data_IF_529908433195
#
_entry.id   IF_529908433195
#
_cell.length_a   1.000
_cell.length_b   1.000
_cell.length_c   1.000
_cell.angle_alpha   90.00
_cell.angle_beta   90.00
_cell.angle_gamma   90.00
#
_symmetry.space_group_name_H-M   'P 1'
#
loop_
_entity.id
_entity.type
_entity.pdbx_description
1 polymer ?
#
# COMPACT_ATOMS: atom_id res chain seq x y z
N UNK A 1 41.86 6.41 62.76
CA UNK A 1 40.06 6.10 62.29
C UNK A 1 39.90 7.13 60.85
N UNK A 2 40.96 7.49 60.45
CA UNK A 2 40.89 8.53 59.09
C UNK A 2 40.82 7.65 57.53
N UNK A 3 41.41 6.27 57.85
CA UNK A 3 41.95 5.11 56.28
C UNK A 3 40.29 4.85 55.73
N UNK A 4 39.30 4.34 56.60
CA UNK A 4 38.34 3.69 56.07
C UNK A 4 37.13 4.22 55.36
N UNK A 5 37.21 5.94 55.86
CA UNK A 5 36.14 6.89 55.41
C UNK A 5 36.45 7.46 53.94
N UNK A 6 38.04 7.32 53.70
CA UNK A 6 38.30 7.85 52.10
C UNK A 6 37.96 6.66 51.06
N UNK A 7 38.07 5.16 51.24
CA UNK A 7 37.57 4.48 50.71
C UNK A 7 35.80 3.94 50.52
N UNK A 8 35.41 4.14 51.43
CA UNK A 8 33.86 4.10 51.28
C UNK A 8 33.47 5.05 50.24
N UNK A 9 34.20 6.74 50.36
CA UNK A 9 33.74 7.58 49.49
C UNK A 9 34.19 7.99 47.81
N UNK A 10 35.33 7.31 48.04
CA UNK A 10 35.66 6.90 46.48
C UNK A 10 35.18 5.62 46.05
N UNK A 11 34.60 4.40 46.73
CA UNK A 11 34.19 3.64 46.04
C UNK A 11 32.13 4.22 45.32
N UNK A 12 32.01 5.04 46.37
CA UNK A 12 30.49 5.26 46.13
C UNK A 12 30.57 6.45 44.99
N UNK A 13 31.98 7.27 44.71
CA UNK A 13 32.00 7.88 43.36
C UNK A 13 31.97 7.47 42.14
N UNK A 14 32.90 6.40 42.32
CA UNK A 14 33.15 5.72 41.40
C UNK A 14 31.56 4.85 40.77
N UNK A 15 31.02 4.66 41.53
CA UNK A 15 29.93 3.74 41.44
C UNK A 15 28.95 4.58 41.09
N UNK A 16 28.82 6.18 41.14
CA UNK A 16 27.80 6.72 40.73
C UNK A 16 28.70 6.95 39.28
N UNK A 17 29.67 7.67 39.08
CA UNK A 17 30.61 7.46 37.66
C UNK A 17 29.62 6.73 36.77
N UNK A 18 30.19 5.36 37.04
CA UNK A 18 29.70 4.57 36.63
C UNK A 18 28.45 4.45 36.41
N UNK A 19 27.35 4.31 36.83
CA UNK A 19 26.31 4.62 36.96
C UNK A 19 25.84 5.65 35.94
N UNK A 20 26.18 7.02 35.91
CA UNK A 20 26.09 7.82 35.83
C UNK A 20 26.25 7.82 34.55
N UNK A 21 27.82 7.56 33.77
CA UNK A 21 28.06 7.27 32.29
C UNK A 21 27.43 5.97 31.60
N UNK A 22 27.03 4.73 32.34
CA UNK A 22 25.92 3.73 31.61
C UNK A 22 24.61 4.36 31.37
N UNK A 23 23.94 5.59 32.36
CA UNK A 23 22.96 5.74 31.72
C UNK A 23 23.31 7.14 31.24
N UNK A 24 23.87 8.31 30.61
CA UNK A 24 24.85 8.85 29.75
C UNK A 24 25.00 8.02 28.51
N UNK A 25 25.57 7.05 28.37
CA UNK A 25 25.78 6.07 27.23
C UNK A 25 24.61 5.33 27.09
N UNK A 26 23.68 4.99 27.94
CA UNK A 26 22.37 4.66 27.37
C UNK A 26 21.09 6.08 26.89
N UNK A 27 21.16 6.87 27.18
CA UNK A 27 20.76 8.01 26.80
C UNK A 27 21.23 8.43 25.39
N UNK A 28 22.57 7.93 25.24
CA UNK A 28 23.95 8.74 23.71
C UNK A 28 23.04 7.54 23.17
N UNK A 29 23.24 6.27 23.25
CA UNK A 29 22.12 5.15 22.00
C UNK A 29 20.91 5.47 22.08
N UNK A 30 20.38 6.42 22.64
CA UNK A 30 18.59 6.64 22.52
C UNK A 30 18.57 7.45 21.98
N UNK A 31 19.41 8.66 22.32
CA UNK A 31 19.87 9.77 20.97
C UNK A 31 20.31 9.91 20.23
N UNK A 32 21.58 9.36 19.44
CA UNK A 32 22.48 9.14 18.52
C UNK A 32 21.98 8.21 17.36
N UNK A 33 20.96 7.37 16.98
CA UNK A 33 21.13 6.89 16.17
C UNK A 33 19.76 6.07 16.48
N UNK A 34 18.69 6.73 16.52
CA UNK A 34 17.18 6.50 16.79
C UNK A 34 16.38 5.86 15.37
N UNK A 35 16.53 4.96 14.78
CA UNK A 35 16.08 4.45 13.33
C UNK A 35 14.84 4.17 13.37
N UNK A 36 13.82 4.55 14.81
CA UNK A 36 12.43 3.69 14.89
C UNK A 36 11.53 5.33 15.59
N UNK A 37 10.20 5.36 15.10
CA UNK A 37 9.63 5.88 16.14
C UNK A 37 9.52 5.52 17.58
N UNK A 38 9.84 6.55 18.45
CA UNK A 38 9.91 5.94 20.03
C UNK A 38 8.57 5.90 21.27
N UNK A 39 7.26 4.83 19.75
CA UNK A 39 6.36 4.94 20.20
C UNK A 39 5.98 3.95 21.65
N UNK A 40 5.03 4.10 22.51
CA UNK A 40 4.56 3.61 23.37
C UNK A 40 3.70 1.94 22.97
N UNK A 41 4.44 1.30 22.89
CA UNK A 41 3.46 0.35 22.62
C UNK A 41 4.33 -1.21 22.91
N UNK A 42 3.09 -2.39 23.10
CA UNK A 42 3.35 -3.80 23.47
C UNK A 42 4.20 -4.57 22.91
N UNK A 43 5.74 -4.50 23.06
CA UNK A 43 6.98 -5.19 22.38
C UNK A 43 6.39 -6.61 22.29
N UNK A 44 6.23 -6.53 20.73
CA UNK A 44 6.40 -8.15 20.07
C UNK A 44 7.90 -8.51 19.79
N UNK A 45 7.66 -9.01 20.68
CA UNK A 45 9.35 -10.08 20.59
C UNK A 45 9.30 -11.16 19.48
N UNK A 46 9.71 -10.87 18.29
CA UNK A 46 10.16 -11.70 17.10
C UNK A 46 11.39 -11.24 16.13
N UNK A 47 12.58 -11.62 16.63
CA UNK A 47 13.39 -11.49 15.52
C UNK A 47 14.25 -12.98 15.05
N UNK A 48 13.35 -13.22 14.17
CA UNK A 48 14.04 -14.25 13.35
C UNK A 48 15.04 -13.65 12.06
N UNK A 49 15.99 -13.66 11.95
CA UNK A 49 17.27 -13.07 11.21
C UNK A 49 16.88 -13.16 9.71
N UNK A 50 16.60 -14.20 9.14
CA UNK A 50 15.61 -14.38 7.98
C UNK A 50 14.41 -14.25 7.53
N UNK A 51 13.93 -13.21 8.18
CA UNK A 51 12.44 -13.33 7.64
C UNK A 51 12.58 -11.31 7.38
N UNK A 52 13.01 -10.88 6.59
CA UNK A 52 13.06 -9.26 6.52
C UNK A 52 11.93 -8.98 5.39
N UNK A 53 11.19 -8.49 5.70
CA UNK A 53 10.08 -7.29 5.14
C UNK A 53 11.04 -6.95 4.15
N UNK A 54 10.66 -6.56 2.77
CA UNK A 54 11.75 -5.76 2.01
C UNK A 54 10.90 -4.18 2.74
N UNK A 55 10.18 -3.98 3.26
CA UNK A 55 9.83 -2.41 3.33
C UNK A 55 10.47 -1.96 5.54
N UNK A 56 10.41 -2.33 6.07
CA UNK A 56 10.92 -1.70 7.39
C UNK A 56 11.33 -3.04 8.47
N UNK A 57 11.81 -2.48 9.14
CA UNK A 57 11.90 -3.65 10.48
C UNK A 57 11.14 -3.71 11.33
N UNK A 58 9.96 -2.49 11.02
CA UNK A 58 8.30 -2.35 11.79
C UNK A 58 7.90 -3.34 11.13
N UNK A 59 7.59 -3.57 9.51
CA UNK A 59 7.24 -4.03 8.85
C UNK A 59 7.48 -5.74 9.31
N UNK A 60 8.88 -6.16 9.43
CA UNK A 60 9.46 -7.20 9.57
C UNK A 60 8.67 -7.89 10.49
N UNK A 61 8.59 -7.20 11.97
CA UNK A 61 8.20 -7.74 13.32
C UNK A 61 6.79 -7.98 13.57
N UNK A 62 5.83 -7.51 12.21
CA UNK A 62 4.43 -7.94 12.45
C UNK A 62 4.56 -9.48 11.71
N UNK A 63 5.64 -10.15 10.98
CA UNK A 63 5.63 -11.30 10.23
C UNK A 63 4.96 -11.52 9.50
N UNK A 64 4.93 -13.47 9.21
CA UNK A 64 4.72 -13.68 7.89
C UNK A 64 2.86 -13.92 7.17
N UNK A 65 2.70 -13.13 6.04
CA UNK A 65 1.43 -13.46 5.53
C UNK A 65 0.39 -12.16 6.00
N UNK A 66 1.28 -11.07 5.84
CA UNK A 66 0.45 -9.48 5.70
C UNK A 66 -0.45 -9.49 4.72
N UNK A 67 -1.38 -8.96 4.82
CA UNK A 67 -2.63 -8.20 3.79
C UNK A 67 -2.32 -6.80 3.88
N UNK A 68 -1.73 -6.48 2.71
CA UNK A 68 -0.86 -5.21 2.39
C UNK A 68 -2.24 -4.13 1.57
N UNK A 69 -2.40 -3.21 1.43
CA UNK A 69 -2.78 -2.17 0.80
C UNK A 69 -1.64 -0.99 0.44
N UNK A 70 -1.34 -0.97 -0.93
CA UNK A 70 0.00 -0.93 -1.01
C UNK A 70 -0.72 0.79 -1.26
N UNK A 71 0.26 2.10 -1.37
CA UNK A 71 0.41 3.16 -2.13
C UNK A 71 2.12 3.88 -2.44
N UNK A 72 1.49 4.56 -3.01
CA UNK A 72 3.12 5.28 -3.51
C UNK A 72 2.97 6.75 -3.00
N UNK A 73 3.38 7.82 -2.24
CA UNK A 73 3.81 8.49 -1.55
C UNK A 73 4.81 9.63 -2.45
N UNK A 74 4.39 10.64 -3.57
CA UNK A 74 5.28 11.08 -4.20
C UNK A 74 5.49 12.56 -4.11
N UNK A 75 5.68 13.12 -4.08
CA UNK A 75 5.63 14.86 -4.35
C UNK A 75 6.07 15.25 -6.03
N UNK A 76 5.28 16.72 -5.79
CA UNK A 76 4.86 17.04 -7.15
C UNK A 76 5.20 16.98 -8.46
N UNK A 77 5.74 15.76 -9.06
CA UNK A 77 5.80 16.23 -10.59
C UNK A 77 4.89 16.19 -11.80
N UNK A 78 3.29 15.85 -11.92
CA UNK A 78 2.79 15.50 -12.29
C UNK A 78 1.76 16.74 -12.27
N UNK A 79 1.27 17.03 -11.04
CA UNK A 79 -0.11 18.51 -10.84
C UNK A 79 0.53 18.41 -9.20
N UNK A 80 1.12 19.73 -9.52
CA UNK A 80 1.54 20.35 -8.15
C UNK A 80 0.56 21.10 -7.40
N UNK A 81 -0.13 21.29 -7.62
CA UNK A 81 -1.33 22.08 -6.60
C UNK A 81 -2.22 20.63 -5.83
N UNK A 82 -2.66 19.51 -6.50
CA UNK A 82 -3.02 18.60 -6.01
C UNK A 82 -2.07 17.45 -5.21
N UNK A 83 -1.09 17.67 -5.71
CA UNK A 83 -0.05 16.70 -4.92
C UNK A 83 0.89 17.60 -3.86
N UNK A 84 0.86 19.04 -3.93
CA UNK A 84 1.12 19.54 -2.80
C UNK A 84 1.66 19.36 -1.36
N UNK A 85 2.72 19.09 -0.65
CA UNK A 85 2.69 18.04 0.56
C UNK A 85 1.30 18.52 1.63
N UNK A 86 1.01 19.09 1.44
CA UNK A 86 -0.19 19.49 2.25
C UNK A 86 -1.06 18.96 1.89
N UNK A 87 -1.61 19.39 0.96
CA UNK A 87 -2.88 18.20 0.07
C UNK A 87 -2.28 16.60 -0.25
N UNK A 88 -1.09 16.25 -0.07
CA UNK A 88 -1.22 14.69 0.12
C UNK A 88 -0.91 14.41 1.45
N UNK A 89 -0.62 14.81 2.37
CA UNK A 89 -1.24 14.69 3.94
C UNK A 89 -2.33 14.87 3.73
N UNK A 90 -3.24 15.43 3.60
CA UNK A 90 -4.59 15.49 3.80
C UNK A 90 -5.23 14.26 2.99
N UNK A 91 -4.93 13.68 2.17
CA UNK A 91 -5.35 12.68 0.99
C UNK A 91 -4.89 11.55 1.82
N UNK A 92 -3.97 11.47 2.60
CA UNK A 92 -3.48 10.37 3.11
C UNK A 92 -3.77 10.15 4.40
N UNK A 93 -4.11 11.22 5.40
CA UNK A 93 -5.41 11.24 6.22
C UNK A 93 -7.08 10.62 6.12
N UNK A 94 -6.63 11.07 4.91
CA UNK A 94 -8.55 10.59 4.43
C UNK A 94 -8.44 9.08 4.05
N UNK A 95 -7.28 8.77 3.29
CA UNK A 95 -7.12 7.11 2.90
C UNK A 95 -7.17 6.48 3.77
N UNK A 96 -6.28 6.81 5.40
CA UNK A 96 -6.37 5.78 6.64
C UNK A 96 -7.24 5.81 7.39
N UNK A 97 -8.05 7.10 7.29
CA UNK A 97 -9.51 7.24 7.92
C UNK A 97 -10.65 5.80 7.20
N UNK A 98 -10.43 6.02 5.86
CA UNK A 98 -11.24 4.83 4.45
C UNK A 98 -10.85 3.57 4.84
N UNK A 99 -9.38 3.34 5.04
CA UNK A 99 -9.16 1.97 5.48
C UNK A 99 -9.58 1.83 6.60
N UNK A 100 -9.33 2.19 7.89
CA UNK A 100 -10.42 2.11 8.83
C UNK A 100 -11.95 1.59 9.11
N UNK A 101 -12.01 2.42 8.01
CA UNK A 101 -13.54 1.84 8.14
C UNK A 101 -14.40 0.74 6.96
N UNK A 102 -13.64 0.75 6.19
CA UNK A 102 -13.89 -0.28 4.83
C UNK A 102 -13.00 -1.27 5.01
N UNK A 103 -11.84 -1.46 6.03
CA UNK A 103 -10.55 -2.75 6.05
C UNK A 103 -10.81 -2.84 7.38
N UNK A 104 -11.90 -3.37 7.94
CA UNK A 104 -11.76 -3.28 9.63
C UNK A 104 -10.84 -5.11 9.96
N UNK A 105 -10.07 -5.80 8.87
CA UNK A 105 -9.58 -6.48 9.53
C UNK A 105 -8.25 -6.26 9.72
N UNK A 106 -6.67 -6.96 10.06
CA UNK A 106 -5.50 -6.86 9.86
C UNK A 106 -5.00 -6.61 8.64
N UNK A 107 -5.42 -5.74 7.55
CA UNK A 107 -4.61 -5.09 6.25
C UNK A 107 -3.99 -3.57 7.14
N UNK A 108 -2.81 -3.67 6.75
CA UNK A 108 -1.72 -2.78 6.71
C UNK A 108 -1.67 -1.73 5.42
N UNK A 109 -1.79 -0.56 5.70
CA UNK A 109 -1.28 0.30 4.68
C UNK A 109 0.02 0.44 4.42
N UNK A 110 0.89 0.14 3.48
CA UNK A 110 2.07 0.67 2.93
C UNK A 110 2.19 1.55 2.45
N UNK A 111 3.21 2.56 2.88
CA UNK A 111 3.58 4.03 2.11
C UNK A 111 4.53 3.99 1.37
N UNK A 112 4.69 3.75 0.21
CA UNK A 112 6.09 3.92 -0.36
C UNK A 112 6.82 5.28 -0.49
N UNK A 113 7.80 5.62 -0.27
CA UNK A 113 8.18 7.10 -0.04
C UNK A 113 9.49 7.35 -0.66
N UNK A 114 9.78 8.43 -1.00
CA UNK A 114 11.47 8.77 -1.05
C UNK A 114 12.26 9.65 0.04
N UNK A 115 13.00 9.80 0.80
CA UNK A 115 13.66 10.32 1.42
C UNK A 115 13.72 11.71 1.92
N UNK A 116 13.09 12.61 0.24
CA UNK A 116 12.94 13.95 0.32
C UNK A 116 11.98 14.83 0.50
N UNK A 117 10.67 13.46 0.48
CA UNK A 117 9.28 14.58 0.68
C UNK A 117 8.76 14.29 2.21
N UNK A 118 8.90 13.28 3.30
CA UNK A 118 8.41 13.34 4.58
C UNK A 118 9.16 13.12 5.34
N UNK A 119 9.30 13.99 6.12
CA UNK A 119 10.42 14.44 7.71
C UNK A 119 9.77 12.65 8.64
N UNK A 120 10.80 12.45 9.45
CA UNK A 120 10.91 11.80 10.01
C UNK A 120 9.63 11.92 11.38
N UNK A 121 9.16 13.35 11.77
CA UNK A 121 8.32 14.23 12.75
C UNK A 121 6.96 13.22 12.15
N UNK A 122 6.87 13.47 10.70
CA UNK A 122 5.54 12.95 9.88
C UNK A 122 5.15 11.66 9.89
N UNK A 123 6.13 10.81 9.95
CA UNK A 123 6.43 9.39 9.62
C UNK A 123 5.98 8.91 10.87
N UNK A 124 6.75 9.36 11.90
CA UNK A 124 6.55 9.32 13.03
C UNK A 124 4.99 9.48 14.01
N UNK A 125 4.56 10.98 13.48
CA UNK A 125 3.19 11.32 13.82
C UNK A 125 2.48 9.84 13.58
N UNK A 126 2.25 9.58 12.23
CA UNK A 126 1.37 8.64 11.78
C UNK A 126 1.29 6.92 12.38
N UNK A 127 2.44 6.72 11.90
CA UNK A 127 2.88 5.27 12.84
C UNK A 127 3.06 5.39 14.39
N UNK A 128 2.98 6.39 14.89
CA UNK A 128 2.92 6.25 16.60
C UNK A 128 0.95 6.43 16.79
N UNK A 129 0.64 7.11 15.87
CA UNK A 129 -0.87 7.37 15.96
C UNK A 129 -1.34 6.09 15.74
N UNK A 130 -1.45 5.20 14.33
CA UNK A 130 -2.29 4.29 14.03
C UNK A 130 -1.11 2.87 13.96
N UNK A 131 -1.50 1.60 14.37
CA UNK A 131 -1.16 0.75 14.62
C UNK A 131 -0.80 0.14 13.11
N UNK A 132 -1.99 -0.22 12.06
CA UNK A 132 -1.96 -0.46 11.14
C UNK A 132 -1.31 0.14 9.73
N UNK A 133 0.08 1.21 10.04
CA UNK A 133 0.85 2.04 9.25
C UNK A 133 1.98 1.58 9.04
N UNK A 134 2.99 1.39 7.69
CA UNK A 134 4.06 1.29 7.99
C UNK A 134 4.29 2.21 6.57
N UNK A 135 5.52 2.78 7.00
CA UNK A 135 6.58 3.69 6.05
C UNK A 135 7.35 3.04 5.73
N UNK A 136 7.39 3.25 4.04
CA UNK A 136 8.76 1.78 3.09
C UNK A 136 9.29 3.14 2.51
N UNK A 137 10.65 3.73 3.01
CA UNK A 137 11.38 4.19 2.61
C UNK A 137 12.44 3.79 1.43
N UNK A 138 11.79 4.01 -0.21
CA UNK A 138 12.74 3.45 -1.18
C UNK A 138 14.37 3.42 -0.82
N UNK A 139 14.70 4.50 -1.04
CA UNK A 139 16.12 5.12 -0.85
C UNK A 139 16.82 4.48 0.24
N UNK A 140 16.02 4.27 1.41
CA UNK A 140 17.14 3.29 2.47
C UNK A 140 17.21 1.64 1.72
N UNK A 141 16.16 0.98 0.64
CA UNK A 141 16.26 -0.09 0.05
C UNK A 141 17.03 0.19 -0.91
N UNK A 142 17.40 0.77 -1.52
CA UNK A 142 18.03 1.11 -2.75
C UNK A 142 17.57 0.88 -3.77
N UNK A 143 16.07 1.37 -3.59
CA UNK A 143 14.97 1.22 -5.06
C UNK A 143 15.12 2.53 -5.24
N UNK A 144 15.04 3.61 -5.21
CA UNK A 144 14.50 4.83 -5.61
C UNK A 144 14.71 5.08 -7.14
N UNK A 145 15.66 4.24 -7.99
CA UNK A 145 15.35 4.28 -9.29
C UNK A 145 14.16 3.53 -9.91
N UNK A 146 13.65 2.92 -9.55
CA UNK A 146 12.31 2.41 -9.84
C UNK A 146 10.88 4.06 -9.89
N UNK A 147 10.86 3.92 -10.76
CA UNK A 147 9.28 5.35 -10.86
C UNK A 147 8.76 5.22 -9.72
N UNK A 148 7.95 6.62 -9.20
CA UNK A 148 7.41 6.48 -7.92
C UNK A 148 6.01 5.89 -7.93
N UNK A 149 5.28 6.23 -9.53
CA UNK A 149 3.97 5.02 -9.36
C UNK A 149 3.81 3.47 -9.65
N UNK A 150 5.12 2.70 -9.24
CA UNK A 150 5.53 1.27 -9.26
C UNK A 150 5.83 1.06 -7.86
N UNK A 151 6.14 1.52 -6.74
CA UNK A 151 6.56 1.93 -5.88
C UNK A 151 5.61 0.78 -5.01
N UNK A 152 4.24 1.42 -5.47
CA UNK A 152 2.90 0.53 -4.64
C UNK A 152 2.68 -0.79 -4.89
N UNK A 153 3.76 -1.75 -6.10
CA UNK A 153 4.16 -3.24 -6.92
C UNK A 153 4.64 -3.58 -5.81
N UNK A 154 5.46 -3.29 -4.98
CA UNK A 154 6.78 -3.76 -4.10
C UNK A 154 6.86 -4.93 -3.03
N UNK A 155 5.19 -4.97 -2.67
CA UNK A 155 4.66 -5.91 -1.70
C UNK A 155 5.05 -6.99 -2.65
N UNK A 156 4.39 -6.92 -4.02
CA UNK A 156 3.95 -8.36 -5.06
C UNK A 156 5.47 -9.24 -4.87
N UNK A 157 6.74 -7.98 -4.50
CA UNK A 157 7.87 -9.00 -4.00
C UNK A 157 8.46 -9.11 -2.66
N UNK A 158 7.87 -9.28 -1.44
CA UNK A 158 8.08 -8.88 -0.59
C UNK A 158 7.32 -10.55 0.15
N UNK A 159 8.41 -11.21 0.68
CA UNK A 159 7.94 -12.43 1.30
C UNK A 159 7.03 -12.79 2.39
N UNK A 160 6.83 -11.74 3.12
CA UNK A 160 6.13 -11.79 4.78
C UNK A 160 4.80 -10.90 4.02
N UNK A 161 4.66 -10.94 2.76
CA UNK A 161 3.09 -10.42 2.19
C UNK A 161 2.58 -11.77 1.89
N UNK A 162 1.11 -11.92 2.13
CA UNK A 162 0.32 -12.51 1.70
C UNK A 162 -0.73 -12.02 0.38
N UNK A 163 -1.11 -11.20 0.92
CA UNK A 163 -2.62 -10.31 0.00
C UNK A 163 -1.59 -9.01 -0.34
N UNK A 164 -1.43 -8.60 -1.49
CA UNK A 164 -1.10 -7.28 -1.88
C UNK A 164 -2.60 -6.76 -2.98
N UNK A 165 -3.00 -5.37 -2.46
CA UNK A 165 -3.77 -4.22 -3.45
C UNK A 165 -3.07 -3.41 -3.66
N UNK A 166 -2.75 -3.17 -4.58
CA UNK A 166 -2.03 -1.73 -5.28
C UNK A 166 -3.41 -0.28 -5.42
N UNK A 167 -2.81 0.60 -4.71
CA UNK A 167 -4.19 1.76 -5.00
C UNK A 167 -3.12 2.87 -5.17
N UNK A 168 -3.76 4.12 -5.93
CA UNK A 168 -3.50 5.65 -5.84
C UNK A 168 -3.84 6.40 -4.70
N UNK A 169 -2.71 6.88 -4.32
CA UNK A 169 -3.59 7.99 -2.73
C UNK A 169 -4.07 9.18 -2.87
N UNK A 170 -4.87 8.90 -4.27
CA UNK A 170 -5.55 10.31 -4.61
C UNK A 170 -7.30 9.43 -4.73
N UNK A 171 -7.26 8.08 -4.14
CA UNK A 171 -8.76 7.14 -4.84
C UNK A 171 -8.97 6.95 -3.49
N UNK A 172 -10.67 7.46 -3.04
CA UNK A 172 -11.03 6.57 -2.06
C UNK A 172 -11.05 4.96 -1.90
N UNK A 173 -11.05 4.51 -0.91
CA UNK A 173 -11.43 3.16 -0.52
C UNK A 173 -13.11 2.90 -0.35
N UNK A 174 -13.46 2.39 -0.58
CA UNK A 174 -14.90 2.05 -0.79
C UNK A 174 -15.37 0.78 -0.58
N UNK A 175 -16.40 0.32 0.37
CA UNK A 175 -17.67 -0.79 0.27
C UNK A 175 -17.94 -1.55 -0.87
N UNK A 176 -18.08 -1.25 -2.21
CA UNK A 176 -17.86 -1.36 -3.00
C UNK A 176 -16.61 -2.59 -3.66
N UNK A 177 -15.27 -2.22 -3.36
CA UNK A 177 -14.19 -2.11 -3.74
C UNK A 177 -13.89 -3.78 -2.39
N UNK A 178 -14.23 -3.18 -1.18
CA UNK A 178 -14.04 -4.44 -0.10
C UNK A 178 -14.90 -5.42 -0.67
N UNK A 179 -15.91 -5.45 -1.18
CA UNK A 179 -17.27 -6.54 -1.45
C UNK A 179 -16.31 -7.60 -2.94
N UNK A 180 -15.97 -6.52 -3.68
CA UNK A 180 -14.95 -7.45 -4.94
C UNK A 180 -13.84 -7.75 -4.36
N UNK A 181 -12.96 -7.45 -3.20
CA UNK A 181 -11.78 -8.08 -2.76
C UNK A 181 -12.43 -9.00 -2.11
N UNK A 182 -13.45 -9.28 -1.02
CA UNK A 182 -13.55 -10.74 -0.36
C UNK A 182 -14.69 -11.51 -1.04
N UNK A 183 -15.09 -11.32 -2.57
CA UNK A 183 -15.74 -12.22 -3.41
C UNK A 183 -14.07 -12.83 -4.09
N UNK A 184 -13.28 -12.26 -4.30
CA UNK A 184 -11.96 -12.27 -5.10
C UNK A 184 -11.02 -13.77 -3.97
N UNK A 185 -11.02 -13.04 -2.93
CA UNK A 185 -10.22 -14.05 -1.75
C UNK A 185 -10.79 -15.08 -1.61
N UNK A 186 -12.48 -15.00 -1.49
CA UNK A 186 -13.06 -16.71 -1.33
C UNK A 186 -12.58 -17.94 -2.59
N UNK A 187 -11.91 -17.39 -3.41
CA UNK A 187 -11.72 -18.11 -4.65
C UNK A 187 -9.59 -18.51 -4.74
N UNK A 188 -9.76 -19.70 -5.54
CA UNK A 188 -7.90 -20.00 -5.66
C UNK A 188 -7.74 -19.26 -7.41
N UNK A 189 -8.04 -18.24 -7.25
CA UNK A 189 -7.25 -17.17 -8.23
C UNK A 189 -6.15 -16.50 -7.76
N UNK A 190 -4.70 -16.31 -8.14
CA UNK A 190 -3.87 -15.38 -7.85
C UNK A 190 -3.88 -13.80 -7.99
N UNK A 191 -4.62 -13.49 -8.74
CA UNK A 191 -4.81 -12.35 -9.22
C UNK A 191 -6.02 -11.55 -9.57
N UNK A 192 -6.39 -10.39 -9.05
CA UNK A 192 -7.52 -9.59 -9.42
C UNK A 192 -7.42 -8.33 -9.68
N UNK A 193 -7.94 -7.30 -10.71
CA UNK A 193 -8.26 -6.32 -11.13
C UNK A 193 -9.77 -6.09 -11.00
N UNK A 194 -9.82 -4.56 -11.43
CA UNK A 194 -11.20 -3.75 -11.55
C UNK A 194 -11.05 -2.90 -12.27
N UNK A 195 -12.21 -2.85 -12.82
CA UNK A 195 -12.16 -1.36 -13.96
C UNK A 195 -13.64 -1.04 -13.91
N UNK A 196 -14.25 -0.17 -12.59
CA UNK A 196 -15.30 0.58 -12.40
C UNK A 196 -15.48 1.62 -13.23
N UNK A 197 -15.10 1.88 -14.37
CA UNK A 197 -15.17 3.27 -15.49
C UNK A 197 -14.75 2.72 -16.88
N UNK A 198 -15.75 3.30 -17.73
CA UNK A 198 -15.37 3.43 -19.27
C UNK A 198 -13.78 3.61 -19.45
N UNK A 199 -13.46 4.91 -19.07
CA UNK A 199 -11.49 4.81 -19.33
C UNK A 199 -11.10 3.69 -18.57
N UNK A 200 -11.48 3.17 -17.85
CA UNK A 200 -10.59 2.10 -17.06
C UNK A 200 -10.13 0.66 -18.36
N UNK A 201 -9.41 1.37 -19.39
CA UNK A 201 -9.25 0.45 -20.79
C UNK A 201 -7.71 -0.53 -20.11
N UNK A 202 -6.90 -0.02 -19.75
CA UNK A 202 -6.02 -0.58 -19.53
C UNK A 202 -6.07 -2.13 -19.25
N UNK A 203 -4.63 -3.05 -19.42
CA UNK A 203 -4.85 -4.86 -19.34
C UNK A 203 -4.72 -5.28 -18.25
N UNK A 204 -4.18 -3.82 -17.52
CA UNK A 204 -3.85 -4.24 -15.92
C UNK A 204 -4.12 -2.39 -15.28
N UNK A 205 -5.03 -2.27 -14.53
CA UNK A 205 -5.08 -0.99 -13.68
C UNK A 205 -4.04 -0.93 -12.84
N UNK A 206 -3.28 0.18 -12.50
CA UNK A 206 -1.86 0.66 -11.66
C UNK A 206 -2.59 0.58 -10.34
N UNK A 207 -3.77 1.38 -10.11
CA UNK A 207 -3.98 1.71 -8.73
C UNK A 207 -5.45 0.69 -8.00
N UNK A 208 -5.52 -0.39 -9.23
CA UNK A 208 -6.43 -1.34 -8.71
C UNK A 208 -6.56 -2.73 -9.25
N UNK A 209 -5.58 -3.13 -8.81
CA UNK A 209 -5.33 -5.25 -9.09
C UNK A 209 -4.39 -5.04 -7.91
N UNK A 210 -4.65 -6.25 -7.60
CA UNK A 210 -4.61 -6.73 -6.25
C UNK A 210 -3.67 -8.39 -6.80
N UNK A 211 -2.96 -9.07 -6.07
CA UNK A 211 -2.47 -10.18 -5.96
C UNK A 211 -1.88 -11.16 -4.70
N UNK A 212 -2.57 -12.28 -4.38
CA UNK A 212 -1.85 -13.37 -3.53
C UNK A 212 -0.56 -13.98 -3.46
N UNK A 213 0.38 -13.43 -2.83
CA UNK A 213 2.25 -13.79 -3.46
C UNK A 213 1.86 -15.37 -2.77
N UNK A 214 0.75 -15.69 -1.59
CA UNK A 214 0.97 -17.00 -0.95
C UNK A 214 0.52 -17.75 -1.99
N UNK A 215 0.02 -17.78 -2.94
CA UNK A 215 -0.65 -18.51 -4.14
C UNK A 215 0.25 -18.71 -5.09
N UNK A 216 1.39 -17.27 -5.32
CA UNK A 216 1.94 -17.81 -6.70
C UNK A 216 3.80 -16.70 -6.07
N UNK A 217 4.31 -17.71 -4.98
CA UNK A 217 5.67 -17.59 -4.48
C UNK A 217 6.99 -17.57 -5.87
N UNK A 218 6.31 -17.97 -7.18
CA UNK A 218 7.27 -18.13 -8.49
C UNK A 218 6.98 -17.20 -8.83
N UNK A 219 5.96 -16.67 -8.85
CA UNK A 219 5.78 -15.34 -9.80
C UNK A 219 6.17 -14.36 -8.57
N UNK A 220 5.67 -14.14 -7.74
CA UNK A 220 6.75 -13.45 -6.63
C UNK A 220 8.17 -12.85 -7.06
N UNK A 221 8.61 -13.91 -6.94
CA UNK A 221 10.33 -14.13 -7.11
C UNK A 221 10.14 -13.26 -8.88
N UNK A 222 9.75 -13.48 -9.94
CA UNK A 222 9.79 -13.14 -11.11
C UNK A 222 9.60 -11.84 -11.20
N UNK A 223 8.62 -11.30 -10.75
CA UNK A 223 8.06 -10.02 -10.22
C UNK A 223 9.14 -8.99 -10.03
N UNK A 224 9.70 -9.56 -8.42
CA UNK A 224 11.19 -9.15 -8.12
C UNK A 224 12.30 -8.65 -8.90
N UNK A 225 12.37 -10.06 -9.90
CA UNK A 225 13.52 -9.97 -10.95
C UNK A 225 13.21 -8.78 -11.80
N UNK A 226 12.15 -8.32 -11.94
CA UNK A 226 11.95 -7.13 -13.18
C UNK A 226 11.95 -5.65 -12.62
N UNK A 227 11.13 -5.71 -11.27
CA UNK A 227 11.23 -4.84 -10.49
C UNK A 227 12.85 -4.24 -9.97
N UNK A 228 13.48 -5.30 -9.76
CA UNK A 228 15.12 -5.16 -9.04
C UNK A 228 16.29 -4.82 -10.08
N UNK A 229 15.87 -4.96 -11.19
CA UNK A 229 16.62 -4.97 -12.36
C UNK A 229 16.28 -3.49 -13.56
N UNK A 230 17.43 -2.71 -12.47
CA UNK A 230 17.58 -1.29 -13.32
C UNK A 230 17.43 -0.81 -14.53
N UNK A 231 18.43 -1.62 -15.80
CA UNK A 231 17.86 -1.98 -16.91
C UNK A 231 16.68 -1.88 -17.50
N UNK A 232 15.89 -2.86 -16.98
CA UNK A 232 13.87 -3.33 -17.23
C UNK A 232 13.02 -1.95 -16.78
N UNK A 233 13.89 -1.89 -15.12
CA UNK A 233 12.43 -1.08 -14.83
C UNK A 233 12.63 0.95 -15.18
N UNK A 234 13.67 0.95 -15.67
CA UNK A 234 14.42 2.54 -16.35
C UNK A 234 13.59 2.50 -17.55
N UNK A 235 13.16 1.82 -18.36
CA UNK A 235 11.79 1.82 -19.48
C UNK A 235 10.80 1.62 -19.68
N UNK A 236 10.43 2.51 -18.05
CA UNK A 236 9.08 2.32 -17.48
C UNK A 236 8.91 3.77 -16.59
N UNK A 237 8.90 4.87 -17.66
CA UNK A 237 9.09 6.28 -16.52
C UNK A 237 7.54 6.50 -16.46
N UNK A 238 8.02 7.92 -15.37
CA UNK A 238 6.38 8.02 -15.07
C UNK A 238 5.32 8.12 -15.58
N UNK A 239 4.22 7.74 -15.46
CA UNK A 239 2.59 8.03 -16.37
C UNK A 239 2.66 6.18 -16.54
N UNK A 240 4.27 5.27 -16.60
CA UNK A 240 4.01 4.11 -17.39
C UNK A 240 4.06 3.02 -16.49
N UNK A 241 3.40 3.26 -15.55
CA UNK A 241 3.08 1.96 -14.52
C UNK A 241 2.66 0.89 -14.71
N UNK A 242 1.18 1.29 -15.85
CA UNK A 242 -0.22 0.38 -16.73
C UNK A 242 0.72 -0.25 -17.27
N UNK A 243 1.78 0.49 -18.73
CA UNK A 243 2.37 -0.08 -19.36
C UNK A 243 3.55 -1.40 -18.53
N UNK A 244 4.06 -1.47 -17.90
CA UNK A 244 4.96 -2.30 -17.24
C UNK A 244 3.84 -3.53 -16.76
N UNK A 245 2.59 -3.33 -16.02
CA UNK A 245 2.06 -4.50 -15.46
C UNK A 245 1.45 -4.91 -17.42
N UNK A 246 0.89 -4.37 -18.21
CA UNK A 246 1.05 -4.97 -19.65
C UNK A 246 1.71 -5.65 -20.05
N UNK A 247 3.40 -5.08 -19.93
CA UNK A 247 4.12 -5.97 -20.44
C UNK A 247 4.92 -7.19 -19.70
N UNK A 248 4.80 -6.83 -17.54
CA UNK A 248 5.22 -7.76 -17.34
C UNK A 248 4.14 -8.39 -16.27
N UNK A 249 3.09 -8.28 -15.93
CA UNK A 249 2.60 -9.46 -15.37
C UNK A 249 1.36 -9.55 -16.23
N UNK A 250 0.47 -8.44 -16.82
CA UNK A 250 -0.48 -9.37 -17.90
C UNK A 250 -0.75 -10.37 -18.63
N UNK A 251 0.72 -10.84 -19.08
CA UNK A 251 1.07 -12.18 -19.88
C UNK A 251 0.77 -13.29 -19.58
N UNK A 252 1.58 -13.17 -17.68
CA UNK A 252 0.97 -14.94 -17.00
C UNK A 252 -0.19 -14.72 -16.14
N UNK A 253 -0.43 -13.35 -15.50
CA UNK A 253 -1.87 -13.38 -15.01
C UNK A 253 -3.09 -13.13 -15.69
N UNK A 254 -3.26 -12.98 -16.87
CA UNK A 254 -4.51 -12.94 -17.26
C UNK A 254 -5.08 -14.54 -17.62
N UNK A 255 -4.48 -15.57 -17.48
CA UNK A 255 -5.16 -16.87 -16.75
C UNK A 255 -5.17 -17.33 -15.76
N UNK A 256 -5.38 -16.68 -14.58
CA UNK A 256 -5.10 -16.88 -13.17
C UNK A 256 -5.88 -15.47 -12.63
N UNK A 257 -6.89 -14.75 -13.02
CA UNK A 257 -7.30 -13.43 -12.61
C UNK A 257 -9.07 -13.52 -12.32
N UNK A 258 -8.95 -13.30 -11.43
CA UNK A 258 -10.80 -11.98 -11.11
C UNK A 258 -10.84 -10.48 -11.81
N UNK A 259 -11.70 -10.67 -12.54
CA UNK A 259 -12.03 -9.42 -12.72
C UNK A 259 -13.38 -8.78 -12.60
N UNK A 260 -13.18 -7.91 -12.11
CA UNK A 260 -14.54 -7.02 -11.61
C UNK A 260 -14.73 -6.08 -12.55
N UNK A 261 -15.73 -6.09 -13.57
CA UNK A 261 -15.67 -4.74 -14.78
C UNK A 261 -17.41 -4.52 -14.86
N UNK A 262 -17.19 -3.46 -15.05
CA UNK A 262 -18.46 -2.69 -15.45
C UNK A 262 -18.65 -1.71 -16.65
N UNK A 263 -17.93 -1.90 -17.54
CA UNK A 263 -18.19 -1.93 -18.86
C UNK A 263 -17.45 -2.60 -19.88
N UNK A 264 -16.46 -3.39 -19.57
CA UNK A 264 -15.52 -3.76 -20.37
C UNK A 264 -15.59 -5.58 -20.58
N UNK A 265 -16.73 -6.06 -19.96
CA UNK A 265 -16.87 -7.75 -19.79
C UNK A 265 -17.04 -8.30 -20.97
N UNK A 266 -17.58 -7.80 -22.19
CA UNK A 266 -17.82 -8.36 -23.69
C UNK A 266 -16.36 -8.28 -24.44
N UNK A 267 -15.38 -8.07 -24.04
CA UNK A 267 -13.73 -7.84 -24.59
C UNK A 267 -12.90 -9.16 -24.32
N UNK A 268 -13.22 -10.12 -25.18
CA UNK A 268 -12.42 -11.56 -25.60
C UNK A 268 -11.27 -11.43 -25.17
N UNK A 269 -10.34 -10.38 -25.28
CA UNK A 269 -9.24 -10.65 -25.77
C UNK A 269 -8.71 -10.23 -24.19
N UNK A 270 -9.41 -9.91 -23.02
CA UNK A 270 -9.18 -9.20 -22.13
C UNK A 270 -9.63 -10.08 -20.63
N UNK A 271 -10.88 -10.29 -20.64
CA UNK A 271 -11.86 -10.75 -19.81
C UNK A 271 -12.51 -11.84 -19.98
N UNK A 272 -11.78 -13.23 -19.94
CA UNK A 272 -12.01 -14.28 -20.03
C UNK A 272 -12.96 -14.82 -18.79
N UNK A 273 -11.91 -13.89 -17.51
CA UNK A 273 -13.10 -14.50 -16.21
C UNK A 273 -13.10 -12.84 -15.87
N UNK A 274 -13.97 -12.51 -16.20
CA UNK A 274 -14.90 -11.27 -15.46
C UNK A 274 -15.69 -11.76 -15.01
N UNK A 275 -16.09 -10.99 -13.63
CA UNK A 275 -17.51 -10.80 -13.24
C UNK A 275 -18.20 -9.61 -12.67
N UNK A 276 -19.66 -9.57 -12.57
CA UNK A 276 -19.84 -8.07 -12.75
C UNK A 276 -19.91 -7.77 -11.01
N UNK A 277 -19.70 -6.54 -11.16
CA UNK A 277 -19.43 -5.83 -9.15
C UNK A 277 -20.22 -6.88 -8.13
N UNK A 278 -20.08 -7.03 -7.17
CA UNK A 278 -21.29 -8.10 -6.29
C UNK A 278 -22.03 -6.79 -5.96
N UNK A 279 -22.03 -5.81 -5.98
CA UNK A 279 -22.66 -4.88 -5.37
C UNK A 279 -23.17 -3.71 -6.33
N UNK A 280 -24.01 -2.98 -5.96
CA UNK A 280 -24.47 -1.73 -6.65
C UNK A 280 -23.58 -0.83 -6.61
N UNK A 281 -24.00 0.15 -7.19
CA UNK A 281 -22.90 1.45 -7.89
C UNK A 281 -23.84 1.98 -6.33
N UNK A 282 -23.24 2.53 -5.42
CA UNK A 282 -24.16 3.58 -4.49
C UNK A 282 -24.75 4.77 -5.10
N UNK A 283 -25.67 5.05 -5.52
CA UNK A 283 -25.84 6.67 -5.91
C UNK A 283 -26.74 7.37 -4.91
N UNK A 284 -25.96 8.16 -4.84
CA UNK A 284 -26.33 9.08 -3.27
C UNK A 284 -26.85 10.40 -3.85
N UNK A 285 -28.15 9.87 -4.45
CA UNK A 285 -29.53 10.61 -4.83
C UNK A 285 -28.95 11.72 -5.45
N UNK A 286 -27.77 12.38 -6.09
CA UNK A 286 -27.31 13.67 -6.47
C UNK A 286 -25.90 13.34 -7.19
N UNK A 287 -25.26 12.29 -7.28
CA UNK A 287 -24.41 12.10 -8.81
C UNK A 287 -24.35 10.37 -8.55
N UNK A 288 -24.43 9.95 -9.99
CA UNK A 288 -23.71 8.21 -10.07
C UNK A 288 -22.16 8.12 -10.58
N UNK A 289 -21.27 9.35 -10.24
CA UNK A 289 -20.03 9.83 -10.33
C UNK A 289 -18.96 9.01 -9.24
N UNK A 290 -19.57 8.21 -8.53
CA UNK A 290 -18.83 7.37 -8.29
C UNK A 290 -18.07 6.36 -8.37
N UNK A 291 -16.89 6.09 -8.79
CA UNK A 291 -16.47 4.25 -9.20
C UNK A 291 -15.36 4.19 -8.46
N UNK A 292 -14.76 2.77 -8.35
CA UNK A 292 -13.52 2.68 -8.02
C UNK A 292 -12.58 3.03 -8.38
N UNK A 293 -11.55 3.68 -8.30
CA UNK A 293 -10.21 4.80 -8.33
C UNK A 293 -10.60 6.11 -9.19
N UNK A 294 -11.48 6.41 -8.83
CA UNK A 294 -12.12 8.19 -8.64
C UNK A 294 -10.99 9.16 -8.50
N UNK A 295 -10.35 9.76 -8.47
CA UNK A 295 -9.47 11.20 -8.13
C UNK A 295 -10.42 11.79 -6.74
N UNK A 296 -10.06 12.11 -5.77
CA UNK A 296 -10.38 13.08 -4.58
C UNK A 296 -10.62 14.40 -5.23
N UNK A 297 -11.29 15.00 -4.75
CA UNK A 297 -12.94 14.62 -4.19
C UNK A 297 -13.49 13.84 -5.40
N UNK A 298 -13.93 12.63 -4.79
CA UNK A 298 -14.71 12.30 -5.81
C UNK A 298 -16.63 12.20 -5.71
N UNK A 299 -17.09 11.81 -7.08
CA UNK A 299 -18.32 11.56 -6.92
C UNK A 299 -18.86 13.04 -7.06
N UNK A 300 -17.94 14.02 -7.27
CA UNK A 300 -18.48 15.78 -7.25
C UNK A 300 -18.76 16.46 -8.84
N UNK A 301 -18.44 15.73 -9.62
CA UNK A 301 -18.34 16.27 -11.15
C UNK A 301 -18.69 15.05 -12.34
N UNK A 302 -19.59 16.01 -12.70
CA UNK A 302 -19.93 15.34 -14.10
C UNK A 302 -19.06 15.56 -15.57
N UNK A 303 -18.27 14.64 -15.55
CA UNK A 303 -18.04 14.49 -16.95
C UNK A 303 -18.67 13.73 -17.98
N UNK A 304 -18.67 13.62 -19.77
CA UNK A 304 -19.79 12.77 -20.47
C UNK A 304 -19.73 11.43 -20.11
N UNK A 305 -18.43 10.29 -19.86
CA UNK A 305 -18.51 9.35 -19.30
C UNK A 305 -18.51 9.03 -18.34
N UNK A 306 -18.95 9.57 -17.43
CA UNK A 306 -19.86 9.37 -15.97
C UNK A 306 -20.65 8.90 -15.86
N UNK A 307 -21.83 9.47 -16.85
CA UNK A 307 -23.31 9.39 -17.02
C UNK A 307 -23.57 7.92 -17.64
N UNK A 308 -22.80 7.20 -18.19
CA UNK A 308 -22.68 5.99 -18.99
C UNK A 308 -23.30 4.70 -18.10
N UNK A 309 -24.62 4.01 -17.92
CA UNK A 309 -25.35 3.09 -17.33
C UNK A 309 -24.54 1.48 -17.78
N UNK A 310 -23.98 0.87 -17.15
CA UNK A 310 -23.36 -0.44 -17.28
C UNK A 310 -24.38 -1.32 -18.73
N UNK A 311 -23.39 -1.59 -19.59
CA UNK A 311 -24.10 -2.70 -19.94
C UNK A 311 -25.07 -3.97 -19.69
N UNK A 312 -26.04 -4.36 -20.39
CA UNK A 312 -26.59 -5.35 -19.86
C UNK A 312 -25.63 -6.76 -19.57
N UNK A 313 -25.18 -6.60 -20.45
CA UNK A 313 -23.99 -7.82 -20.43
C UNK A 313 -23.08 -8.22 -18.96
N UNK A 314 -22.80 -6.89 -18.77
CA UNK A 314 -22.17 -6.58 -17.58
C UNK A 314 -22.68 -5.99 -16.77
N UNK A 315 -23.91 -6.18 -16.04
CA UNK A 315 -24.30 -6.51 -14.99
C UNK A 315 -24.62 -7.82 -14.66
N UNK A 316 -24.62 -8.10 -13.17
CA UNK A 316 -24.95 -9.26 -12.49
C UNK A 316 -26.14 -9.88 -12.69
N UNK A 317 -26.04 -11.18 -12.98
CA UNK A 317 -27.21 -12.00 -13.35
C UNK A 317 -28.48 -11.73 -13.02
N UNK A 318 -28.47 -12.11 -11.92
CA UNK A 318 -29.54 -11.81 -10.51
C UNK A 318 -29.82 -10.20 -10.69
N UNK A 319 -29.57 -9.44 -10.95
CA UNK A 319 -29.47 -7.92 -10.62
C UNK A 319 -29.49 -7.17 -11.97
N UNK A 320 -30.18 -7.10 -13.07
CA UNK A 320 -30.19 -6.49 -14.31
C UNK A 320 -30.58 -5.19 -14.26
N UNK A 321 -31.66 -4.97 -13.32
CA UNK A 321 -31.92 -3.53 -12.89
C UNK A 321 -31.21 -2.70 -12.23
N UNK A 322 -29.52 -3.59 -11.88
CA UNK A 322 -28.72 -2.36 -11.65
C UNK A 322 -27.82 -1.37 -12.87
N UNK A 323 -28.48 -0.08 -13.15
CA UNK A 323 -28.03 0.47 -14.48
C UNK A 323 -26.76 0.76 -14.02
N UNK A 324 -26.60 1.41 -12.86
CA UNK A 324 -25.00 1.65 -12.63
C UNK A 324 -24.28 0.32 -11.40
N UNK A 325 -23.98 -0.49 -12.18
CA UNK A 325 -23.16 -1.93 -11.62
C UNK A 325 -21.59 -0.92 -11.67
#
# INVERSE_FOLDING_TARGET
MMTKRRNKQVYLTIFFVISLTVLIHRYNELNNNNKYCSCYRSASTYTNDNQMSLCSIRSANRGLNQKIISISFFGPIENPEMFSMNNSILLLEQLINEMLEVYHDDWILRIYHDEKLLDRNTICHFECLYDLIDFCNVTNMNLDFIPPKIWRFLPAADETVSVMTSRDLDSPLTERERAAIDEWLLTNLSFHMMRDHPQHKAPMMGGMWAFRVEYDRQFSRLIRSKLFNQSIITRYPLNTDQQFLADHVWPYAKYYIMTHDSYWCSDTDWNRHHRAFPTQRLTNNVTNYCFIGCPKPCCLHANDFHQLPCPIACRPRDHQDWTFC
#
